data_IF_382039554194
#
_entry.id   IF_382039554194
#
_cell.length_a   1.000
_cell.length_b   1.000
_cell.length_c   1.000
_cell.angle_alpha   90.00
_cell.angle_beta   90.00
_cell.angle_gamma   90.00
#
_symmetry.space_group_name_H-M   'P 1'
#
loop_
_entity.id
_entity.type
_entity.pdbx_description
1 polymer ?
#
# COMPACT_ATOMS: atom_id res chain seq x y z
N UNK A 1 17.79 -14.66 8.60
CA UNK A 1 17.81 -15.21 10.35
C UNK A 1 16.30 -15.11 11.19
N UNK A 2 15.58 -14.86 11.25
CA UNK A 2 14.39 -15.53 11.65
C UNK A 2 13.24 -16.62 11.44
N UNK A 3 13.48 -16.71 9.90
CA UNK A 3 12.93 -18.30 9.51
C UNK A 3 14.45 -19.30 9.83
N UNK A 4 15.25 -18.94 9.37
CA UNK A 4 16.37 -20.03 9.47
C UNK A 4 16.88 -20.31 11.13
N UNK A 5 16.46 -19.52 11.80
CA UNK A 5 16.47 -19.76 13.17
C UNK A 5 15.02 -20.65 14.02
N UNK A 6 14.16 -21.02 13.09
CA UNK A 6 13.24 -21.76 13.04
C UNK A 6 11.88 -20.74 14.15
N UNK A 7 12.16 -19.97 13.50
CA UNK A 7 11.33 -18.92 14.05
C UNK A 7 10.05 -18.59 13.38
N UNK A 8 8.85 -17.98 14.06
CA UNK A 8 7.67 -17.79 13.41
C UNK A 8 7.76 -16.31 13.04
N UNK A 9 7.73 -15.94 11.33
CA UNK A 9 7.66 -14.63 10.50
C UNK A 9 6.48 -15.10 9.48
N UNK A 10 5.25 -13.53 10.25
CA UNK A 10 4.23 -13.87 9.17
C UNK A 10 4.73 -12.43 8.44
N UNK A 11 4.18 -12.72 6.74
CA UNK A 11 4.09 -11.87 6.23
C UNK A 11 2.61 -11.81 5.45
N UNK A 12 1.97 -10.35 5.97
CA UNK A 12 1.15 -9.90 5.27
C UNK A 12 0.89 -8.63 3.86
N UNK A 13 -0.04 -8.66 3.19
CA UNK A 13 -0.46 -7.19 2.94
C UNK A 13 -1.56 -6.44 2.68
N UNK A 14 -1.72 -5.25 2.73
CA UNK A 14 -3.55 -4.39 2.62
C UNK A 14 -4.34 -4.95 1.55
N UNK A 15 -3.72 -5.09 0.59
CA UNK A 15 -4.78 -5.71 -0.45
C UNK A 15 -4.39 -6.80 -1.06
N UNK A 16 -5.26 -7.57 -1.77
CA UNK A 16 -5.21 -9.21 -2.09
C UNK A 16 -4.35 -9.48 -3.63
N UNK A 17 -4.15 -8.47 -4.53
CA UNK A 17 -3.19 -8.05 -5.20
C UNK A 17 -1.41 -8.05 -4.77
N UNK A 18 -1.33 -7.43 -4.02
CA UNK A 18 -0.48 -7.23 -3.30
C UNK A 18 0.15 -8.51 -2.61
N UNK A 19 -0.59 -9.58 -1.86
CA UNK A 19 -0.23 -10.97 -0.85
C UNK A 19 0.05 -11.72 -2.41
N UNK A 20 0.54 -11.84 -3.50
CA UNK A 20 0.54 -12.17 -4.35
C UNK A 20 2.00 -12.46 -4.94
N UNK A 21 2.32 -11.44 -4.39
CA UNK A 21 4.39 -11.08 -4.27
C UNK A 21 5.05 -11.66 -3.31
N UNK A 22 3.89 -12.18 -2.10
CA UNK A 22 4.29 -12.27 -0.87
C UNK A 22 4.45 -14.23 -0.94
N UNK A 23 5.71 -14.91 -0.71
CA UNK A 23 4.91 -16.19 -0.62
C UNK A 23 4.42 -16.44 0.67
N UNK A 24 3.40 -17.31 -0.05
CA UNK A 24 2.41 -17.66 1.16
C UNK A 24 1.32 -16.55 1.51
N UNK A 25 1.06 -15.28 0.86
CA UNK A 25 1.18 -14.19 0.88
C UNK A 25 -0.22 -14.14 1.24
N UNK A 26 -1.19 -13.27 2.39
CA UNK A 26 -2.52 -12.88 2.89
C UNK A 26 -2.84 -12.32 3.32
N UNK A 27 -4.24 -11.62 2.81
CA UNK A 27 -4.51 -10.08 3.59
C UNK A 27 -4.19 -9.83 4.62
N UNK A 28 -3.88 -8.66 5.49
CA UNK A 28 -3.69 -7.91 7.02
C UNK A 28 -5.17 -9.00 7.47
N UNK A 29 -6.19 -8.07 6.68
CA UNK A 29 -7.46 -8.65 6.94
C UNK A 29 -7.66 -10.40 7.33
N UNK A 30 -7.10 -10.87 6.86
CA UNK A 30 -7.90 -12.09 6.64
C UNK A 30 -7.18 -13.03 7.42
N UNK A 31 -5.35 -12.56 7.61
CA UNK A 31 -4.53 -13.12 8.87
C UNK A 31 -4.60 -12.45 9.77
N UNK A 32 -4.98 -11.98 10.18
CA UNK A 32 -5.38 -10.75 11.90
C UNK A 32 -6.57 -10.57 12.16
N UNK A 33 -7.73 -11.23 11.52
CA UNK A 33 -8.88 -10.97 11.16
C UNK A 33 -9.69 -9.60 11.74
N UNK A 34 -8.99 -8.56 11.11
CA UNK A 34 -9.36 -7.39 11.10
C UNK A 34 -10.21 -7.09 11.04
N UNK A 35 -11.43 -6.19 11.72
CA UNK A 35 -12.66 -5.50 11.49
C UNK A 35 -12.77 -5.22 10.15
N UNK A 36 -14.20 -5.13 9.52
CA UNK A 36 -13.86 -4.35 8.27
C UNK A 36 -14.29 -3.21 8.80
N UNK A 37 -15.18 -2.93 9.52
CA UNK A 37 -15.89 -1.26 10.32
C UNK A 37 -14.81 -0.65 11.18
N UNK A 38 -13.61 -0.52 10.69
CA UNK A 38 -12.81 0.03 11.55
C UNK A 38 -13.07 1.40 12.23
N UNK A 39 -13.71 2.15 11.27
CA UNK A 39 -14.23 3.71 11.60
C UNK A 39 -15.06 3.80 12.43
N UNK A 40 -16.04 2.74 12.48
CA UNK A 40 -17.04 3.03 13.68
C UNK A 40 -16.98 2.51 15.20
N UNK A 41 -15.59 1.39 15.54
CA UNK A 41 -15.17 1.26 16.31
C UNK A 41 -14.49 2.20 16.98
N UNK A 42 -13.96 2.91 18.09
CA UNK A 42 -13.12 3.70 18.67
C UNK A 42 -11.79 3.19 19.19
N UNK A 43 -12.09 1.43 19.64
CA UNK A 43 -10.96 0.53 20.26
C UNK A 43 -11.56 -1.06 19.38
N UNK A 44 -11.19 -0.71 18.35
CA UNK A 44 -10.97 -2.02 17.44
C UNK A 44 -9.89 -2.90 18.01
N UNK A 45 -10.67 -4.35 17.91
CA UNK A 45 -9.55 -5.53 18.33
C UNK A 45 -9.69 -6.60 16.98
N UNK A 46 -8.47 -7.26 16.92
CA UNK A 46 -8.28 -8.22 16.35
C UNK A 46 -9.52 -9.31 16.43
N UNK A 47 -10.00 -9.90 15.63
CA UNK A 47 -11.26 -10.91 16.32
C UNK A 47 -10.75 -12.50 16.23
N UNK A 48 -9.51 -12.59 17.45
CA UNK A 48 -8.87 -13.76 17.44
C UNK A 48 -9.13 -13.88 19.16
N UNK A 49 -9.71 -15.38 18.85
CA UNK A 49 -9.48 -15.87 20.23
C UNK A 49 -8.46 -16.55 20.84
N UNK A 50 -8.19 -16.96 22.10
CA UNK A 50 -7.04 -17.25 22.93
C UNK A 50 -6.40 -18.73 22.13
N UNK A 51 -7.57 -19.10 22.23
CA UNK A 51 -7.47 -20.73 22.38
C UNK A 51 -7.37 -21.48 20.83
N UNK A 52 -7.20 -20.51 20.22
CA UNK A 52 -7.56 -20.90 18.88
C UNK A 52 -5.85 -21.41 18.30
N UNK A 53 -5.61 -21.88 16.70
CA UNK A 53 -4.36 -22.06 16.35
C UNK A 53 -3.63 -20.79 15.67
N UNK A 54 -4.56 -19.87 15.46
CA UNK A 54 -3.98 -18.07 14.82
C UNK A 54 -3.67 -17.71 15.93
N UNK A 55 -4.21 -17.71 17.23
CA UNK A 55 -3.73 -16.86 18.57
C UNK A 55 -2.68 -17.76 18.68
N UNK A 56 -2.39 -19.34 18.38
CA UNK A 56 -0.90 -19.89 18.75
C UNK A 56 0.93 -19.07 18.26
N UNK A 57 0.11 -19.14 17.15
CA UNK A 57 0.68 -18.50 15.60
C UNK A 57 1.49 -16.73 16.30
N UNK A 58 0.19 -16.17 16.67
CA UNK A 58 0.12 -15.13 16.87
C UNK A 58 0.86 -14.47 18.49
N UNK A 59 1.17 -15.57 19.36
CA UNK A 59 1.49 -15.38 20.41
C UNK A 59 3.18 -15.98 20.14
N UNK A 60 3.57 -16.68 19.26
CA UNK A 60 4.84 -16.93 18.74
C UNK A 60 5.84 -16.49 18.25
N UNK A 61 5.01 -15.95 17.14
CA UNK A 61 5.80 -15.14 16.30
C UNK A 61 6.83 -14.06 17.07
N UNK A 62 8.00 -13.88 16.02
CA UNK A 62 8.77 -12.41 16.38
C UNK A 62 8.79 -11.18 15.32
N UNK A 63 8.65 -11.90 14.04
CA UNK A 63 8.20 -10.38 13.25
C UNK A 63 6.91 -10.65 12.63
N UNK A 64 6.30 -9.08 12.17
CA UNK A 64 5.58 -9.38 11.13
C UNK A 64 5.57 -8.26 10.35
N UNK A 65 5.64 -8.80 8.92
CA UNK A 65 5.78 -8.08 8.25
C UNK A 65 4.64 -7.47 7.26
N UNK A 66 4.21 -6.47 7.30
CA UNK A 66 3.02 -6.16 6.67
C UNK A 66 3.33 -5.02 5.19
N UNK A 67 3.48 -5.61 3.93
CA UNK A 67 3.36 -4.57 2.64
C UNK A 67 2.27 -3.67 2.20
N UNK A 68 2.59 -2.28 1.78
CA UNK A 68 1.24 -2.03 1.77
C UNK A 68 1.07 -0.97 2.51
N UNK A 69 1.70 -1.23 3.78
CA UNK A 69 0.99 -0.52 4.93
C UNK A 69 0.25 0.94 4.78
N UNK A 70 0.83 1.90 3.67
CA UNK A 70 0.31 3.17 3.64
C UNK A 70 -1.18 3.12 3.51
N UNK A 71 -1.95 2.36 2.69
CA UNK A 71 -2.98 2.46 2.17
C UNK A 71 -3.94 2.02 3.35
N UNK A 72 -3.57 1.22 4.52
CA UNK A 72 -3.99 0.73 5.77
C UNK A 72 -4.30 1.74 6.44
N UNK A 73 -5.74 1.87 6.83
CA UNK A 73 -6.58 2.65 8.27
C UNK A 73 -5.75 2.47 9.59
N UNK A 74 -5.54 3.45 9.91
CA UNK A 74 -4.42 3.81 11.83
C UNK A 74 -4.77 2.47 12.80
N UNK A 75 -6.29 2.53 12.57
CA UNK A 75 -6.88 1.39 13.50
C UNK A 75 -6.68 0.46 13.49
N UNK A 76 -6.69 -0.20 12.28
CA UNK A 76 -5.87 -1.37 11.88
C UNK A 76 -4.79 -2.05 12.26
N UNK A 77 -3.66 -0.83 12.86
CA UNK A 77 -2.83 -1.00 13.41
C UNK A 77 -2.48 -1.15 14.70
N UNK A 78 -3.10 -0.02 15.49
CA UNK A 78 -4.16 -0.04 16.04
C UNK A 78 -4.79 -1.14 17.30
N UNK A 79 -4.94 -1.81 16.30
CA UNK A 79 -6.00 -2.94 16.88
C UNK A 79 -4.78 -4.19 17.22
N UNK A 80 -4.05 -4.25 15.88
CA UNK A 80 -2.92 -5.49 15.93
C UNK A 80 -2.09 -5.15 17.12
N UNK A 81 -1.75 -4.11 17.59
CA UNK A 81 -1.26 -4.14 18.98
C UNK A 81 -1.49 -4.34 19.86
N UNK A 82 -2.64 -3.70 20.39
CA UNK A 82 -3.84 -4.41 21.92
C UNK A 82 -4.30 -5.78 21.42
N UNK A 83 -4.46 -6.40 20.24
CA UNK A 83 -4.71 -7.76 20.50
C UNK A 83 -3.68 -8.47 20.36
N UNK A 84 -1.86 -8.06 20.20
CA UNK A 84 -0.69 -9.14 20.58
C UNK A 84 -0.90 -8.49 22.02
N UNK A 85 -0.71 -7.42 22.58
CA UNK A 85 -0.70 -6.96 24.06
C UNK A 85 -1.36 -8.30 24.70
N UNK A 86 -2.62 -8.52 24.45
CA UNK A 86 -3.73 -9.27 25.55
C UNK A 86 -3.17 -10.70 25.10
N UNK A 87 -2.84 -11.26 23.61
CA UNK A 87 -2.72 -12.26 23.06
C UNK A 87 -1.18 -12.58 24.20
N UNK A 88 -0.18 -12.19 24.17
CA UNK A 88 0.64 -12.58 24.45
C UNK A 88 1.05 -12.00 26.41
N UNK A 89 0.07 -11.54 26.98
CA UNK A 89 0.13 -11.00 28.30
C UNK A 89 1.57 -10.24 28.22
N UNK A 90 1.59 -8.91 27.29
CA UNK A 90 2.84 -8.35 27.29
C UNK A 90 2.86 -6.95 26.76
N UNK A 91 2.92 -6.19 27.96
CA UNK A 91 2.12 -4.75 27.51
C UNK A 91 3.37 -3.86 26.96
N UNK A 92 4.27 -4.35 26.51
CA UNK A 92 5.14 -4.11 25.10
C UNK A 92 4.13 -3.77 23.73
N UNK A 93 4.89 -2.66 23.22
CA UNK A 93 4.01 -2.51 21.40
C UNK A 93 4.24 -3.93 21.05
N UNK A 94 3.02 -4.09 20.29
CA UNK A 94 3.17 -5.41 19.21
C UNK A 94 3.15 -6.96 20.44
N UNK A 95 2.79 -7.14 21.31
CA UNK A 95 3.26 -7.89 22.23
C UNK A 95 4.57 -7.85 22.51
N UNK A 96 5.47 -7.04 22.38
CA UNK A 96 6.92 -7.59 22.52
C UNK A 96 7.35 -8.20 20.92
N UNK A 97 7.10 -8.28 19.77
CA UNK A 97 6.83 -8.87 18.40
C UNK A 97 7.53 -7.49 17.76
N UNK A 98 8.40 -7.91 16.77
CA UNK A 98 9.00 -6.47 15.69
C UNK A 98 7.98 -6.65 15.08
N UNK A 99 7.39 -5.28 14.52
CA UNK A 99 6.28 -5.18 13.54
C UNK A 99 7.20 -4.72 12.18
N UNK A 100 7.78 -4.44 10.80
CA UNK A 100 7.86 -4.13 9.85
C UNK A 100 7.15 -3.64 8.71
N UNK A 101 6.68 -2.06 8.76
CA UNK A 101 5.78 -1.70 7.93
C UNK A 101 6.59 -1.09 6.62
N UNK A 102 5.92 -1.82 5.38
CA UNK A 102 6.68 -1.62 4.38
C UNK A 102 5.81 -0.65 3.49
N UNK A 103 5.97 0.09 2.53
CA UNK A 103 5.08 0.83 1.76
C UNK A 103 5.73 2.00 1.15
N UNK A 104 5.01 2.77 0.91
CA UNK A 104 5.53 4.18 -0.14
C UNK A 104 4.84 5.21 0.63
N UNK A 105 4.49 6.94 0.83
CA UNK A 105 3.87 7.17 1.32
C UNK A 105 3.47 8.23 0.16
N UNK A 106 3.82 8.09 -0.79
CA UNK A 106 3.48 8.68 -2.36
C UNK A 106 2.39 8.28 -2.92
N UNK A 107 2.34 6.98 -2.03
CA UNK A 107 0.54 6.00 -2.73
C UNK A 107 -0.50 6.66 -2.08
N UNK A 108 -1.30 6.35 -2.56
CA UNK A 108 -2.73 6.37 -2.24
C UNK A 108 -2.93 6.82 -0.48
N UNK A 109 -3.72 7.41 -0.03
CA UNK A 109 -4.05 7.89 1.11
C UNK A 109 -5.08 6.39 1.35
N UNK A 110 -5.52 6.12 2.90
CA UNK A 110 -6.65 5.01 3.11
C UNK A 110 -7.58 5.35 2.42
N UNK A 111 -8.62 4.06 1.49
CA UNK A 111 -10.02 5.15 1.57
C UNK A 111 -10.81 5.17 2.45
N UNK A 112 -11.64 6.73 2.67
CA UNK A 112 -12.36 6.62 3.59
C UNK A 112 -13.94 7.01 2.89
N UNK A 113 -14.71 6.06 3.04
CA UNK A 113 -16.11 6.78 1.61
C UNK A 113 -16.71 7.46 2.97
N UNK A 114 -17.10 8.65 1.56
CA UNK A 114 -17.61 10.11 2.11
C UNK A 114 -17.56 10.80 2.85
N UNK A 115 -15.68 10.62 3.11
CA UNK A 115 -15.17 11.15 4.13
C UNK A 115 -13.97 12.51 3.39
N UNK A 116 -14.13 13.46 4.12
CA UNK A 116 -13.07 14.80 3.88
C UNK A 116 -11.74 14.40 3.90
N UNK A 117 -11.27 15.00 2.98
CA UNK A 117 -9.50 15.36 3.26
C UNK A 117 -9.06 14.88 4.57
N UNK A 118 -9.72 15.64 5.71
CA UNK A 118 -9.23 15.83 7.00
C UNK A 118 -9.35 14.55 7.59
N UNK A 119 -10.63 13.46 6.71
CA UNK A 119 -10.73 12.09 7.72
C UNK A 119 -9.86 11.29 7.12
N UNK A 120 -9.10 11.25 5.52
CA UNK A 120 -8.25 10.43 4.83
C UNK A 120 -6.62 10.75 5.64
N UNK A 121 -7.10 12.13 6.04
CA UNK A 121 -5.58 12.17 7.10
C UNK A 121 -5.46 11.79 8.91
N UNK A 122 -6.39 12.11 8.93
CA UNK A 122 -6.98 11.19 10.18
C UNK A 122 -6.69 9.89 10.46
N UNK A 123 -6.73 9.11 8.87
CA UNK A 123 -7.20 7.49 9.05
C UNK A 123 -5.81 7.01 8.58
N UNK A 124 -4.47 8.02 8.28
CA UNK A 124 -3.65 7.49 7.96
C UNK A 124 -2.52 6.93 9.00
N UNK A 125 -1.27 6.09 8.86
CA UNK A 125 -0.62 5.57 9.87
C UNK A 125 -0.03 6.41 10.74
N UNK A 126 0.46 7.33 10.04
CA UNK A 126 1.20 9.14 10.43
C UNK A 126 -0.20 9.48 11.93
N UNK A 127 -1.13 9.41 11.87
CA UNK A 127 -1.90 9.78 12.83
C UNK A 127 -1.66 8.88 13.97
N UNK A 128 -1.26 7.81 13.92
CA UNK A 128 -1.57 7.04 15.19
C UNK A 128 -0.66 7.29 16.24
N UNK A 129 -1.17 7.07 17.31
CA UNK A 129 -0.34 7.00 19.03
C UNK A 129 1.27 6.33 18.72
N UNK A 130 0.78 4.96 17.70
CA UNK A 130 2.19 4.35 17.38
C UNK A 130 3.07 4.90 16.72
N UNK A 131 2.73 5.64 15.94
CA UNK A 131 3.96 6.02 14.56
C UNK A 131 5.42 6.84 15.32
N UNK A 132 5.13 7.53 16.53
CA UNK A 132 6.09 7.90 17.44
C UNK A 132 7.28 6.97 17.64
N UNK A 133 6.85 5.74 17.87
CA UNK A 133 7.32 4.84 17.93
C UNK A 133 8.01 4.02 16.59
N UNK A 134 7.69 4.77 15.73
CA UNK A 134 8.26 3.97 14.18
C UNK A 134 9.79 4.49 13.93
N UNK A 135 10.62 3.33 14.21
CA UNK A 135 12.13 3.41 13.03
C UNK A 135 11.72 3.76 11.77
N UNK A 136 12.49 4.68 11.41
CA UNK A 136 12.39 5.00 9.70
C UNK A 136 13.46 4.59 8.97
N UNK A 137 13.37 3.69 7.83
CA UNK A 137 13.98 3.18 7.14
C UNK A 137 13.83 3.75 5.81
N UNK A 138 14.61 3.86 5.09
CA UNK A 138 14.55 4.72 3.11
C UNK A 138 15.45 3.31 2.49
N UNK A 139 14.65 3.27 1.43
CA UNK A 139 15.64 2.53 0.46
C UNK A 139 15.95 3.77 -0.98
N UNK A 140 17.06 3.89 -1.19
CA UNK A 140 17.13 4.91 -2.23
C UNK A 140 17.56 4.45 -3.35
N UNK A 141 17.89 3.23 -3.73
CA UNK A 141 18.32 2.46 -5.11
C UNK A 141 17.07 2.29 -5.93
N UNK A 142 16.21 2.59 -6.85
CA UNK A 142 15.16 1.86 -7.32
C UNK A 142 15.85 0.83 -8.53
N UNK A 143 15.53 -0.52 -8.10
CA UNK A 143 16.12 -1.63 -8.48
C UNK A 143 15.93 -1.93 -9.76
N UNK A 144 14.57 -1.55 -10.24
CA UNK A 144 13.83 -1.51 -11.50
C UNK A 144 14.64 -0.35 -12.58
N UNK A 145 14.86 0.75 -12.70
CA UNK A 145 15.52 1.39 -12.99
C UNK A 145 16.91 0.88 -13.77
N UNK A 146 17.47 0.20 -12.01
CA UNK A 146 19.34 0.15 -11.91
C UNK A 146 19.01 -0.99 -12.65
N UNK A 147 18.29 -1.89 -12.75
CA UNK A 147 18.54 -3.60 -13.53
C UNK A 147 18.19 -3.02 -15.48
N UNK A 148 17.58 -2.29 -15.67
CA UNK A 148 17.07 -2.12 -17.03
C UNK A 148 17.88 -1.19 -17.64
N UNK A 149 18.56 -0.46 -16.99
CA UNK A 149 19.73 0.25 -17.48
C UNK A 149 19.80 1.29 -18.55
N UNK A 150 18.38 1.80 -19.00
CA UNK A 150 18.22 2.84 -20.01
C UNK A 150 17.97 4.63 -19.04
N UNK A 151 18.59 5.56 -19.84
CA UNK A 151 18.68 6.16 -19.50
C UNK A 151 17.02 7.26 -19.21
N UNK A 152 16.28 7.09 -20.49
CA UNK A 152 14.48 7.27 -19.98
C UNK A 152 14.22 7.15 -18.97
N UNK A 153 14.11 5.68 -18.79
CA UNK A 153 14.06 5.51 -17.76
C UNK A 153 14.21 5.84 -16.38
N UNK A 154 15.47 6.08 -16.20
CA UNK A 154 16.16 7.00 -15.18
C UNK A 154 15.20 8.27 -14.92
N UNK A 155 15.43 9.03 -16.04
CA UNK A 155 15.00 10.37 -15.78
C UNK A 155 12.88 10.49 -15.84
N UNK A 156 12.41 9.52 -16.29
CA UNK A 156 11.36 9.30 -15.95
C UNK A 156 10.93 8.50 -14.27
N UNK A 157 11.84 8.23 -13.93
CA UNK A 157 11.91 7.71 -12.38
C UNK A 157 12.11 8.98 -11.25
N UNK A 158 12.99 9.94 -11.82
CA UNK A 158 13.31 11.03 -10.88
C UNK A 158 11.80 11.94 -11.61
N UNK A 159 11.73 12.09 -12.34
CA UNK A 159 10.29 13.01 -12.82
C UNK A 159 8.89 12.67 -11.64
N UNK A 160 9.09 11.11 -11.72
CA UNK A 160 8.04 10.46 -10.66
C UNK A 160 8.22 10.80 -9.30
N UNK A 161 9.26 10.69 -9.07
CA UNK A 161 9.83 11.37 -7.52
C UNK A 161 9.42 12.52 -6.77
N UNK A 162 10.10 13.77 -7.59
CA UNK A 162 9.53 15.34 -8.03
C UNK A 162 8.15 15.40 -7.57
N UNK A 163 7.38 14.77 -8.36
CA UNK A 163 6.27 14.84 -8.03
C UNK A 163 5.60 14.29 -7.05
N UNK A 164 5.78 12.89 -6.83
CA UNK A 164 5.57 12.72 -5.14
C UNK A 164 5.80 13.52 -4.27
N UNK A 165 6.91 13.90 -4.18
CA UNK A 165 7.69 15.07 -3.26
C UNK A 165 6.93 16.41 -2.87
N UNK A 166 6.10 16.44 -4.26
CA UNK A 166 5.63 17.39 -4.23
C UNK A 166 6.58 19.07 -4.55
N UNK A 167 7.89 18.93 -4.99
CA UNK A 167 8.66 19.86 -5.39
C UNK A 167 8.11 20.29 -7.07
N UNK A 168 7.08 20.25 -7.77
CA UNK A 168 6.94 20.54 -9.08
C UNK A 168 5.98 21.90 -7.99
N UNK A 169 5.82 22.64 -8.49
CA UNK A 169 5.36 23.82 -8.28
C UNK A 169 3.65 23.74 -8.90
N UNK A 170 2.33 23.86 -7.89
CA UNK A 170 1.24 24.32 -8.21
C UNK A 170 1.41 25.53 -8.34
N UNK A 171 0.38 25.97 -9.80
CA UNK A 171 -0.10 27.73 -10.16
C UNK A 171 -0.99 27.85 -9.03
N UNK A 172 -0.88 28.83 -8.28
CA UNK A 172 -0.91 29.41 -7.09
C UNK A 172 -3.24 29.88 -7.33
N UNK A 173 -3.28 30.21 -8.75
CA UNK A 173 -4.55 30.27 -8.97
C UNK A 173 -5.69 29.24 -9.22
N UNK A 174 -4.93 28.46 -9.85
CA UNK A 174 -5.71 26.84 -10.31
C UNK A 174 -5.89 25.91 -9.19
N UNK A 175 -4.29 25.98 -8.62
CA UNK A 175 -3.72 24.53 -7.80
C UNK A 175 -3.52 23.86 -8.72
N UNK A 176 -3.40 24.16 -9.82
CA UNK A 176 -2.43 22.93 -11.06
C UNK A 176 -1.18 22.63 -11.33
N UNK A 177 -0.51 21.87 -11.36
CA UNK A 177 0.61 21.40 -11.78
C UNK A 177 0.83 21.20 -13.21
N UNK A 178 1.97 21.96 -13.71
CA UNK A 178 2.27 21.73 -15.11
C UNK A 178 3.40 20.74 -15.25
N UNK A 179 3.00 19.74 -15.99
CA UNK A 179 4.11 18.25 -16.23
C UNK A 179 5.13 19.12 -17.54
N UNK A 180 6.42 18.18 -17.28
CA UNK A 180 7.29 18.32 -17.96
C UNK A 180 6.54 17.93 -19.57
N UNK A 181 7.11 18.35 -20.72
CA UNK A 181 6.80 17.87 -21.88
C UNK A 181 7.07 16.85 -22.33
N UNK A 182 7.88 16.16 -21.87
CA UNK A 182 8.61 14.57 -21.93
C UNK A 182 8.09 13.66 -20.83
N UNK A 183 7.26 13.80 -20.10
CA UNK A 183 6.69 13.37 -19.20
C UNK A 183 5.70 12.11 -19.45
N UNK A 184 4.82 12.31 -20.31
CA UNK A 184 3.97 11.79 -21.32
C UNK A 184 3.80 12.17 -22.32
N UNK A 185 3.16 11.09 -23.45
CA UNK A 185 2.32 11.55 -24.52
C UNK A 185 0.57 12.34 -24.50
N UNK A 186 0.76 13.48 -24.68
CA UNK A 186 -0.38 14.35 -24.65
C UNK A 186 -1.09 14.11 -26.03
N UNK A 187 -2.61 13.76 -25.94
CA UNK A 187 -3.25 13.59 -26.91
C UNK A 187 -4.51 14.16 -27.42
N UNK A 188 -5.47 14.39 -28.96
CA UNK A 188 -6.11 15.50 -28.89
C UNK A 188 -7.57 14.84 -29.21
N UNK A 189 -7.72 13.84 -28.34
CA UNK A 189 -9.04 13.26 -28.33
C UNK A 189 -8.56 12.04 -27.53
N UNK A 190 -10.29 11.56 -26.70
CA UNK A 190 -10.53 10.50 -26.25
C UNK A 190 -10.24 8.91 -26.89
N UNK A 191 -10.01 9.37 -28.28
CA UNK A 191 -10.22 8.13 -29.56
C UNK A 191 -8.74 7.83 -29.66
N UNK A 192 -7.95 8.96 -29.81
CA UNK A 192 -6.83 9.14 -30.03
C UNK A 192 -6.03 8.28 -29.13
N UNK A 193 -6.16 8.25 -28.01
CA UNK A 193 -5.69 7.45 -26.66
C UNK A 193 -6.23 6.40 -26.73
N UNK A 194 -7.36 6.00 -26.85
CA UNK A 194 -8.40 4.47 -26.90
C UNK A 194 -7.06 3.59 -27.51
N UNK A 195 -7.09 4.24 -28.92
CA UNK A 195 -6.68 3.36 -30.33
C UNK A 195 -4.79 3.37 -29.73
N UNK A 196 -4.26 4.80 -28.86
CA UNK A 196 -2.77 4.17 -28.78
C UNK A 196 -2.04 3.50 -27.85
N UNK A 197 -3.55 3.00 -27.13
CA UNK A 197 -3.10 2.28 -25.50
C UNK A 197 -3.42 0.15 -26.02
N UNK A 198 -4.58 0.42 -26.92
CA UNK A 198 -5.44 -0.77 -27.44
C UNK A 198 -5.56 -0.70 -28.95
N UNK A 199 -4.69 -0.61 -29.60
CA UNK A 199 -4.50 -0.80 -31.36
C UNK A 199 -5.32 -2.02 -31.19
N UNK A 200 -6.44 -2.20 -32.02
CA UNK A 200 -6.85 -3.23 -32.88
C UNK A 200 -7.51 -3.83 -31.91
N UNK A 201 -8.39 -3.40 -31.09
CA UNK A 201 -8.88 -4.36 -29.83
C UNK A 201 -9.74 -5.08 -30.29
N UNK A 202 -10.55 -4.99 -31.67
CA UNK A 202 -11.13 -5.75 -32.15
C UNK A 202 -11.07 -7.22 -32.56
N UNK A 203 -9.57 -7.36 -32.74
CA UNK A 203 -9.14 -8.46 -33.31
C UNK A 203 -8.22 -8.88 -32.12
N UNK A 204 -7.71 -7.83 -31.25
CA UNK A 204 -6.80 -8.77 -30.34
C UNK A 204 -7.72 -9.10 -28.90
N UNK A 205 -9.09 -8.64 -28.97
CA UNK A 205 -10.07 -9.19 -27.70
C UNK A 205 -9.78 -10.62 -26.94
N UNK A 206 -9.38 -11.52 -27.77
CA UNK A 206 -9.17 -12.81 -27.22
C UNK A 206 -7.42 -13.22 -26.84
N UNK A 207 -6.73 -12.19 -26.82
CA UNK A 207 -5.41 -12.24 -26.80
C UNK A 207 -4.67 -12.23 -24.96
N UNK A 208 -5.01 -12.79 -24.10
CA UNK A 208 -4.69 -12.57 -23.09
C UNK A 208 -3.11 -11.65 -22.62
N UNK A 209 -2.12 -12.02 -23.75
CA UNK A 209 -0.98 -11.72 -22.97
C UNK A 209 -1.36 -9.99 -24.00
N UNK A 210 -1.86 -9.84 -25.07
CA UNK A 210 -1.88 -8.88 -25.00
C UNK A 210 -2.48 -7.58 -24.48
N UNK A 211 -3.57 -8.14 -23.67
CA UNK A 211 -4.32 -7.22 -23.12
C UNK A 211 -3.77 -7.18 -21.48
N UNK A 212 -3.10 -7.95 -21.23
CA UNK A 212 -2.29 -7.73 -19.33
C UNK A 212 -1.41 -6.91 -19.68
N UNK A 213 -0.69 -6.24 -20.68
CA UNK A 213 0.29 -5.44 -20.91
C UNK A 213 -0.15 -3.82 -21.20
N UNK A 214 -1.44 -4.00 -21.19
CA UNK A 214 -2.05 -2.66 -21.44
C UNK A 214 -3.11 -2.11 -20.37
N UNK A 215 -3.62 -1.13 -19.99
CA UNK A 215 -4.40 -0.16 -19.21
C UNK A 215 -4.77 0.94 -19.51
N UNK A 216 -6.00 1.49 -19.35
CA UNK A 216 -6.40 3.06 -18.86
C UNK A 216 -6.90 2.89 -17.52
N UNK A 217 -6.34 4.05 -17.42
CA UNK A 217 -6.96 4.57 -15.82
C UNK A 217 -7.14 6.17 -15.93
N UNK A 218 -8.29 6.09 -14.79
CA UNK A 218 -9.25 7.32 -15.06
C UNK A 218 -10.15 7.81 -13.22
N UNK A 219 -9.87 8.86 -12.63
CA UNK A 219 -9.74 9.39 -11.39
C UNK A 219 -11.05 8.89 -10.87
N UNK A 220 -11.64 8.82 -12.05
CA UNK A 220 -13.61 8.48 -11.52
C UNK A 220 -14.05 6.91 -12.11
N UNK A 221 -14.30 6.43 -11.55
CA UNK A 221 -15.35 5.23 -12.40
C UNK A 221 -16.58 5.51 -13.12
N UNK A 222 -17.47 6.68 -13.11
CA UNK A 222 -18.18 7.10 -14.36
C UNK A 222 -16.97 7.36 -15.66
N UNK A 223 -15.77 7.29 -15.35
CA UNK A 223 -14.96 7.79 -16.76
C UNK A 223 -14.45 6.18 -16.94
N UNK A 224 -14.49 4.36 -15.81
CA UNK A 224 -14.34 4.13 -16.74
C UNK A 224 -15.07 3.08 -17.37
#
# INVERSE_FOLDING_TARGET
KIRQQSKIAIAVASSGIATTLLHGGRTAHSTLKLPLNLTQCEAPLCNISKCTGEAKVLQECKLIVWDKCTMAHKQALEALDRTLQDLRGNGKLIGGAVLLLAGDFHQTLPIIQKGTMADELKACLKASYLWRHVHKLELKTNMRVHLQGDAASGQFAQQLLSLGDGKIAADPTTGLITIPNNFCNIVDSIETFKTSVFPDIRRCFNDHKWLCERAILAPKNDSV
#
